data_IF_949778563515
#
_entry.id   IF_949778563515
#
_cell.length_a   1.000
_cell.length_b   1.000
_cell.length_c   1.000
_cell.angle_alpha   90.00
_cell.angle_beta   90.00
_cell.angle_gamma   90.00
#
_symmetry.space_group_name_H-M   'P 1'
#
loop_
_entity.id
_entity.type
_entity.pdbx_description
1 polymer ?
#
# COMPACT_ATOMS: atom_id res chain seq x y z
N UNK A 1 -53.29 41.84 12.46
CA UNK A 1 -52.41 41.61 11.23
C UNK A 1 -51.03 41.25 11.89
N UNK A 2 -50.87 40.22 12.33
CA UNK A 2 -49.67 39.81 13.54
C UNK A 2 -49.68 37.63 12.87
N UNK A 3 -48.69 38.23 12.16
CA UNK A 3 -47.99 36.44 11.52
C UNK A 3 -46.67 36.42 12.10
N UNK A 4 -46.70 35.11 13.29
CA UNK A 4 -45.38 34.84 13.17
C UNK A 4 -44.97 33.87 12.25
N UNK A 5 -44.02 34.04 11.26
CA UNK A 5 -43.37 33.01 11.10
C UNK A 5 -41.99 32.05 11.94
N UNK A 6 -42.07 31.68 12.39
CA UNK A 6 -41.61 30.47 13.17
C UNK A 6 -41.10 29.44 12.16
N UNK A 7 -39.76 29.01 12.44
CA UNK A 7 -38.74 28.37 11.28
C UNK A 7 -39.58 26.63 11.69
N UNK A 8 -40.25 25.96 10.55
CA UNK A 8 -39.99 24.67 10.36
C UNK A 8 -38.80 24.18 9.85
N UNK A 9 -38.06 24.35 10.41
CA UNK A 9 -36.39 23.72 9.98
C UNK A 9 -36.76 22.16 10.19
N UNK A 10 -36.66 21.24 8.40
CA UNK A 10 -37.07 20.46 8.07
C UNK A 10 -35.56 19.36 9.12
N UNK A 11 -36.75 18.59 9.66
CA UNK A 11 -35.80 17.49 10.61
C UNK A 11 -35.03 16.92 9.48
N UNK A 12 -33.50 16.97 9.07
CA UNK A 12 -32.32 16.41 8.21
C UNK A 12 -32.34 15.01 9.01
N UNK A 13 -32.85 14.34 8.95
CA UNK A 13 -32.05 12.60 8.90
C UNK A 13 -31.26 12.76 8.59
N UNK A 14 -29.73 12.87 9.55
CA UNK A 14 -28.63 12.83 9.26
C UNK A 14 -28.82 11.00 9.34
N UNK A 15 -28.85 10.24 7.85
CA UNK A 15 -28.61 9.39 7.70
C UNK A 15 -27.00 9.11 8.24
N UNK A 16 -26.36 9.03 9.31
CA UNK A 16 -25.39 8.54 9.55
C UNK A 16 -24.77 7.37 9.29
N UNK A 17 -24.19 7.28 8.00
CA UNK A 17 -23.60 5.38 7.23
C UNK A 17 -22.35 5.92 7.85
N UNK A 18 -21.83 6.10 9.22
CA UNK A 18 -20.69 5.77 9.63
C UNK A 18 -20.96 4.16 10.31
N UNK A 19 -19.84 3.37 8.90
CA UNK A 19 -19.42 2.24 9.34
C UNK A 19 -19.07 2.54 10.82
N UNK A 20 -20.08 1.30 11.62
CA UNK A 20 -19.55 0.96 13.07
C UNK A 20 -18.06 0.26 12.98
N UNK A 21 -17.42 1.17 13.24
CA UNK A 21 -15.91 0.38 13.36
C UNK A 21 -15.87 -0.12 15.17
N UNK A 22 -16.28 -1.34 14.67
CA UNK A 22 -16.92 -2.13 16.22
C UNK A 22 -14.53 -2.54 16.27
N UNK A 23 -14.52 -1.67 16.72
CA UNK A 23 -13.18 -2.07 17.88
C UNK A 23 -13.56 -2.90 18.80
N UNK A 24 -12.96 -4.14 18.54
CA UNK A 24 -13.55 -5.48 18.70
C UNK A 24 -12.37 -5.65 19.83
N UNK A 25 -12.62 -5.11 21.05
CA UNK A 25 -11.29 -5.28 21.80
C UNK A 25 -11.93 -6.48 22.89
N UNK A 26 -11.78 -7.80 21.95
CA UNK A 26 -11.44 -8.74 22.95
C UNK A 26 -11.01 -9.39 21.90
N UNK A 27 -9.15 -9.04 21.46
CA UNK A 27 -7.80 -9.85 21.42
C UNK A 27 -7.99 -10.74 22.84
N UNK A 28 -7.77 -12.31 23.22
CA UNK A 28 -7.12 -13.09 23.77
C UNK A 28 -5.58 -12.32 23.72
N UNK A 29 -4.67 -12.49 25.03
CA UNK A 29 -3.65 -12.17 24.89
C UNK A 29 -2.45 -12.83 24.19
N UNK A 30 -2.34 -12.34 22.64
CA UNK A 30 -1.82 -12.64 21.51
C UNK A 30 -0.15 -12.39 22.29
N UNK A 31 0.83 -12.98 21.84
CA UNK A 31 2.15 -13.02 21.85
C UNK A 31 2.52 -11.70 21.24
N UNK A 32 2.86 -10.07 22.19
CA UNK A 32 3.49 -9.40 21.26
C UNK A 32 4.08 -9.12 20.38
N UNK A 33 4.79 -10.10 20.13
CA UNK A 33 6.05 -10.03 19.47
C UNK A 33 5.24 -10.39 17.87
N UNK A 34 3.63 -11.71 17.87
CA UNK A 34 3.30 -11.87 16.68
C UNK A 34 2.46 -10.61 16.63
N UNK A 35 1.87 -9.94 16.80
CA UNK A 35 0.74 -8.85 16.40
C UNK A 35 2.49 -7.94 16.24
N UNK A 36 3.35 -7.54 16.19
CA UNK A 36 4.32 -6.96 15.86
C UNK A 36 4.55 -7.50 14.16
N UNK A 37 5.02 -8.70 14.07
CA UNK A 37 5.36 -9.68 13.03
C UNK A 37 3.98 -9.13 12.21
N UNK A 38 2.74 -9.32 12.30
CA UNK A 38 1.38 -8.80 11.97
C UNK A 38 1.98 -7.56 11.06
N UNK A 39 2.07 -6.41 12.03
CA UNK A 39 2.00 -5.24 11.21
C UNK A 39 3.13 -5.43 10.62
N UNK A 40 4.20 -5.97 10.98
CA UNK A 40 5.35 -6.01 9.88
C UNK A 40 4.60 -6.03 8.23
N UNK A 41 4.58 -7.45 8.47
CA UNK A 41 4.05 -8.27 7.21
C UNK A 41 2.95 -7.22 6.60
N UNK A 42 1.64 -6.76 7.38
CA UNK A 42 0.89 -5.94 6.21
C UNK A 42 1.46 -4.45 5.54
N UNK A 43 2.79 -3.89 6.55
CA UNK A 43 3.37 -3.03 5.74
C UNK A 43 4.22 -3.03 4.90
N UNK A 44 4.24 -4.28 4.87
CA UNK A 44 5.55 -4.72 3.86
C UNK A 44 4.70 -4.96 2.43
N UNK A 45 3.48 -6.02 2.82
CA UNK A 45 3.00 -6.41 1.99
C UNK A 45 1.91 -5.56 0.87
N UNK A 46 2.09 -3.76 1.82
CA UNK A 46 1.40 -2.86 1.15
C UNK A 46 1.93 -2.28 0.49
N UNK A 47 3.57 -1.95 0.80
CA UNK A 47 4.28 -1.65 -0.60
C UNK A 47 4.78 -2.11 -1.32
N UNK A 48 4.82 -3.74 -1.55
CA UNK A 48 5.24 -4.55 -3.05
C UNK A 48 3.75 -4.57 -3.91
N UNK A 49 2.84 -4.62 -2.89
CA UNK A 49 1.58 -4.28 -3.78
C UNK A 49 1.54 -2.55 -4.56
N UNK A 50 1.91 -1.63 -3.91
CA UNK A 50 2.12 -0.19 -4.39
C UNK A 50 3.45 -0.10 -5.48
N UNK A 51 4.08 -1.45 -5.24
CA UNK A 51 5.44 -0.84 -6.74
C UNK A 51 5.00 -1.61 -7.52
N UNK A 52 4.41 -3.09 -7.56
CA UNK A 52 3.75 -3.83 -8.63
C UNK A 52 2.79 -2.63 -9.29
N UNK A 53 2.17 -1.85 -8.54
CA UNK A 53 1.02 -0.89 -9.46
C UNK A 53 2.08 -0.08 -9.86
N UNK A 54 2.96 0.92 -9.40
CA UNK A 54 3.79 1.69 -10.23
C UNK A 54 4.33 1.31 -11.26
N UNK A 55 4.99 0.31 -11.21
CA UNK A 55 5.37 -0.65 -12.39
C UNK A 55 5.02 -0.63 -13.34
N UNK A 56 3.84 -1.11 -13.01
CA UNK A 56 2.39 -1.64 -14.23
C UNK A 56 2.18 -0.48 -14.90
N UNK A 57 1.73 0.97 -13.77
CA UNK A 57 1.17 2.04 -14.88
C UNK A 57 2.93 2.66 -14.96
N UNK A 58 3.78 2.65 -14.85
CA UNK A 58 5.26 2.99 -16.06
C UNK A 58 5.13 2.15 -17.22
N UNK A 59 4.92 0.75 -17.02
CA UNK A 59 5.12 0.24 -18.51
C UNK A 59 3.79 0.52 -19.60
N UNK A 60 2.83 0.93 -18.78
CA UNK A 60 1.51 1.05 -19.68
C UNK A 60 1.19 2.82 -20.31
N UNK A 61 2.52 3.24 -19.27
CA UNK A 61 2.51 4.97 -20.11
C UNK A 61 3.68 4.80 -20.99
N UNK A 62 4.67 4.13 -20.65
CA UNK A 62 5.62 4.26 -21.79
C UNK A 62 5.07 3.56 -22.81
N UNK A 63 4.47 1.88 -22.60
CA UNK A 63 3.70 1.72 -23.97
C UNK A 63 2.25 3.09 -24.55
N UNK A 64 1.57 3.56 -23.73
CA UNK A 64 0.82 4.89 -24.60
C UNK A 64 1.73 6.24 -25.43
N UNK A 65 2.96 6.22 -24.68
CA UNK A 65 4.27 7.04 -25.21
C UNK A 65 4.63 6.50 -26.90
N UNK A 66 4.73 5.56 -26.54
CA UNK A 66 5.27 4.76 -27.93
C UNK A 66 4.57 4.52 -29.14
N UNK A 67 2.91 4.30 -28.59
CA UNK A 67 1.97 4.51 -29.69
C UNK A 67 2.18 5.59 -30.38
N UNK A 68 1.77 6.47 -29.10
CA UNK A 68 1.60 8.25 -29.82
C UNK A 68 2.65 8.56 -30.98
N UNK A 69 4.09 8.13 -30.42
CA UNK A 69 5.12 7.97 -31.19
C UNK A 69 4.96 7.65 -32.73
N UNK A 70 4.17 6.34 -32.68
CA UNK A 70 3.90 5.21 -33.89
C UNK A 70 2.77 6.17 -34.57
N UNK A 71 2.37 6.68 -34.43
CA UNK A 71 0.59 7.14 -34.98
C UNK A 71 0.99 8.73 -35.02
N UNK A 72 2.29 9.47 -35.06
CA UNK A 72 2.45 10.49 -35.42
C UNK A 72 1.91 11.52 -34.91
N UNK A 73 1.69 11.72 -33.41
CA UNK A 73 0.69 12.59 -32.62
C UNK A 73 1.91 13.63 -32.71
N UNK A 74 1.45 14.77 -32.50
CA UNK A 74 2.14 16.04 -32.51
C UNK A 74 3.07 16.16 -30.99
N UNK A 75 3.64 17.35 -31.23
CA UNK A 75 4.96 17.45 -29.77
C UNK A 75 3.96 17.79 -28.69
N UNK A 76 3.16 18.55 -28.97
CA UNK A 76 2.18 19.12 -27.54
C UNK A 76 1.85 17.95 -26.56
N UNK A 77 1.21 17.10 -27.37
CA UNK A 77 0.93 15.65 -27.07
C UNK A 77 1.83 14.94 -26.55
N UNK A 78 2.88 14.56 -27.12
CA UNK A 78 3.96 13.67 -26.79
C UNK A 78 4.41 14.01 -25.51
N UNK A 79 4.82 15.73 -25.68
CA UNK A 79 5.25 16.39 -23.62
C UNK A 79 4.40 16.19 -23.15
N UNK A 80 2.91 16.27 -23.19
CA UNK A 80 2.35 15.94 -21.84
C UNK A 80 2.02 14.57 -21.88
N UNK A 81 2.50 13.93 -22.59
CA UNK A 81 2.73 11.86 -22.35
C UNK A 81 3.58 11.75 -21.61
N UNK A 82 4.43 12.25 -21.96
CA UNK A 82 6.38 12.38 -21.40
C UNK A 82 6.03 12.72 -19.88
N UNK A 83 4.80 13.71 -19.06
CA UNK A 83 4.55 14.51 -18.01
C UNK A 83 3.99 13.00 -17.24
N UNK A 84 3.60 12.75 -17.77
CA UNK A 84 2.33 11.59 -17.28
C UNK A 84 3.40 10.33 -16.76
N UNK A 85 4.02 9.75 -18.01
CA UNK A 85 5.11 9.09 -17.51
C UNK A 85 5.72 8.93 -16.36
N UNK A 86 6.89 10.22 -16.43
CA UNK A 86 7.83 10.97 -15.35
C UNK A 86 6.98 11.14 -14.25
N UNK A 87 5.41 10.97 -13.99
CA UNK A 87 4.72 11.05 -12.51
C UNK A 87 4.94 9.54 -12.30
N UNK A 88 4.37 8.76 -12.61
CA UNK A 88 4.13 7.68 -12.90
C UNK A 88 5.70 7.00 -11.92
N UNK A 89 6.83 7.46 -12.33
CA UNK A 89 8.00 6.37 -12.46
C UNK A 89 8.82 7.37 -11.85
N UNK A 90 8.23 8.77 -10.98
CA UNK A 90 8.82 9.81 -10.12
C UNK A 90 8.31 9.15 -8.50
N UNK A 91 6.93 8.05 -8.67
CA UNK A 91 6.56 7.34 -7.10
C UNK A 91 7.48 6.32 -6.85
N UNK A 92 8.17 5.49 -7.84
CA UNK A 92 8.77 4.21 -7.35
C UNK A 92 10.01 4.70 -6.69
N UNK A 93 10.67 5.50 -6.55
CA UNK A 93 12.14 5.88 -5.25
C UNK A 93 11.84 6.12 -4.31
N UNK A 94 10.49 6.25 -4.18
CA UNK A 94 10.36 6.41 -2.55
C UNK A 94 9.54 5.36 -2.00
N UNK A 95 9.09 4.48 -2.80
CA UNK A 95 7.96 3.32 -2.39
C UNK A 95 9.78 2.57 -2.08
N UNK A 96 10.66 2.11 -3.29
CA UNK A 96 11.38 1.41 -3.29
C UNK A 96 12.40 1.50 -2.04
N UNK A 97 12.66 2.80 -1.34
CA UNK A 97 13.42 3.38 -0.12
C UNK A 97 12.39 2.93 1.11
N UNK A 98 11.39 3.11 0.92
CA UNK A 98 10.63 2.37 2.44
C UNK A 98 10.72 1.06 2.49
N UNK A 99 10.16 -0.16 1.15
CA UNK A 99 10.78 -1.09 1.23
C UNK A 99 11.51 -2.11 1.91
N UNK A 100 12.53 -0.99 0.98
CA UNK A 100 13.83 -1.47 1.69
C UNK A 100 14.34 -1.58 3.53
N UNK A 101 13.90 -0.31 3.69
CA UNK A 101 13.99 0.03 5.32
C UNK A 101 12.90 -1.07 6.11
N UNK A 102 11.95 -1.35 5.74
CA UNK A 102 11.04 -2.56 6.01
C UNK A 102 11.12 -3.87 5.84
N UNK A 103 11.95 -4.10 4.58
CA UNK A 103 12.68 -5.43 4.69
C UNK A 103 13.71 -5.39 5.86
N UNK A 104 14.60 -4.78 5.79
CA UNK A 104 15.42 -4.91 7.04
C UNK A 104 15.12 -4.39 8.50
N UNK A 105 13.80 -4.14 8.93
CA UNK A 105 13.38 -3.98 10.03
C UNK A 105 12.77 -5.82 10.30
N UNK A 106 11.87 -6.46 9.25
CA UNK A 106 11.06 -7.58 9.23
C UNK A 106 12.76 -8.15 9.47
N UNK A 107 13.57 -8.24 8.36
CA UNK A 107 14.60 -9.22 8.42
C UNK A 107 15.37 -9.68 10.17
N UNK A 108 15.80 -8.22 10.25
CA UNK A 108 16.60 -8.26 11.41
C UNK A 108 15.34 -8.84 13.20
N UNK A 109 14.23 -8.11 12.81
CA UNK A 109 13.00 -8.86 13.78
C UNK A 109 13.40 -10.19 13.77
N UNK A 110 13.16 -10.96 12.39
CA UNK A 110 13.04 -12.38 12.89
C UNK A 110 14.53 -12.88 12.64
N UNK A 111 15.79 -12.70 12.43
CA UNK A 111 17.08 -12.88 12.94
C UNK A 111 17.57 -12.83 14.37
N UNK A 112 16.74 -12.08 15.05
CA UNK A 112 16.95 -12.12 16.62
C UNK A 112 15.83 -13.35 16.92
N UNK A 113 14.96 -13.71 16.63
CA UNK A 113 14.40 -15.20 16.99
C UNK A 113 15.24 -16.26 16.52
N UNK A 114 16.48 -16.29 17.70
CA UNK A 114 17.47 -17.37 17.65
C UNK A 114 16.97 -19.04 17.77
N UNK A 115 16.00 -19.17 18.29
CA UNK A 115 15.06 -20.38 18.97
C UNK A 115 13.88 -20.68 18.00
N UNK A 116 13.78 -20.02 17.35
CA UNK A 116 12.62 -20.21 16.41
C UNK A 116 11.18 -19.77 16.83
N UNK A 117 10.92 -19.29 17.78
CA UNK A 117 9.72 -20.01 18.99
C UNK A 117 8.67 -19.17 18.41
N UNK A 118 8.87 -18.28 17.27
CA UNK A 118 7.81 -17.45 17.04
C UNK A 118 7.17 -18.25 15.74
N UNK A 119 8.23 -19.16 15.01
CA UNK A 119 7.40 -19.85 13.93
C UNK A 119 6.85 -21.05 14.77
N UNK A 120 7.40 -21.22 16.34
CA UNK A 120 6.50 -22.66 16.79
C UNK A 120 5.11 -22.32 17.47
N UNK A 121 5.04 -20.43 17.55
CA UNK A 121 3.61 -19.99 17.93
C UNK A 121 2.84 -19.99 16.81
N UNK A 122 3.10 -19.30 15.48
CA UNK A 122 2.69 -19.50 14.74
C UNK A 122 3.23 -19.87 13.19
N UNK A 123 3.12 -21.03 12.44
CA UNK A 123 4.48 -21.53 11.53
C UNK A 123 3.36 -20.72 10.69
N UNK A 124 2.71 -20.25 9.93
CA UNK A 124 1.98 -19.97 9.20
C UNK A 124 2.02 -18.66 9.07
N UNK A 125 1.97 -18.03 9.95
CA UNK A 125 2.31 -16.27 9.74
C UNK A 125 3.86 -16.19 9.89
N UNK A 126 4.77 -16.96 10.56
CA UNK A 126 6.02 -17.03 10.33
C UNK A 126 6.56 -17.28 8.93
N UNK A 127 6.43 -18.30 8.11
CA UNK A 127 6.70 -19.13 7.01
C UNK A 127 5.97 -17.96 5.83
N UNK A 128 4.64 -16.98 5.91
CA UNK A 128 4.03 -16.44 5.33
C UNK A 128 5.30 -15.00 5.11
N UNK A 129 6.02 -14.50 6.84
CA UNK A 129 6.59 -13.30 6.29
C UNK A 129 8.23 -13.25 5.66
N UNK A 130 8.66 -15.00 6.18
CA UNK A 130 9.68 -15.35 5.23
C UNK A 130 9.59 -15.41 3.90
N UNK A 131 8.49 -16.08 3.06
CA UNK A 131 8.46 -16.12 1.72
C UNK A 131 8.07 -14.32 1.04
N UNK A 132 7.28 -13.11 2.06
CA UNK A 132 6.59 -12.39 1.67
C UNK A 132 8.36 -11.16 1.15
N UNK A 133 9.30 -11.37 2.54
CA UNK A 133 10.52 -10.64 2.86
C UNK A 133 11.31 -11.33 0.98
N UNK A 134 11.91 -12.87 0.97
CA UNK A 134 12.26 -12.90 -0.30
C UNK A 134 11.66 -12.59 -1.46
N UNK A 135 10.05 -12.68 -1.58
CA UNK A 135 9.22 -11.62 -2.94
C UNK A 135 9.56 -10.49 -2.70
N UNK A 136 9.96 -9.64 -1.30
CA UNK A 136 10.54 -8.24 -1.55
C UNK A 136 12.03 -7.96 -1.88
N UNK A 137 12.02 -8.97 -1.61
CA UNK A 137 13.65 -8.77 -2.32
C UNK A 137 14.47 -8.98 -3.36
N UNK A 138 13.23 -9.90 -3.87
CA UNK A 138 13.69 -10.20 -5.78
C UNK A 138 12.65 -9.05 -6.30
N UNK A 139 12.04 -8.51 -6.10
CA UNK A 139 11.26 -7.36 -6.26
C UNK A 139 12.36 -6.07 -6.69
N UNK A 140 13.44 -5.84 -5.31
CA UNK A 140 14.35 -4.70 -5.28
C UNK A 140 15.74 -4.93 -6.01
N UNK A 141 16.08 -6.20 -6.28
CA UNK A 141 16.89 -6.51 -6.95
C UNK A 141 16.46 -6.25 -8.56
N UNK A 142 15.46 -6.34 -8.82
CA UNK A 142 14.75 -6.04 -10.37
C UNK A 142 14.17 -4.37 -10.65
N UNK A 143 15.54 -3.89 -9.68
CA UNK A 143 15.47 -2.18 -10.39
C UNK A 143 16.21 -2.30 -12.36
N UNK A 144 14.98 -2.18 -13.05
CA UNK A 144 15.32 -1.92 -14.14
C UNK A 144 15.25 -0.33 -14.60
#
# INVERSE_FOLDING_TARGET
MNNPHIALLSAVQANDTRHNATLRSQSRPTDPRLEQLIVYRAVLQHLLLQKAHYDHERELELRRLERFRSEGANERRLQIQEQVLKKAQGMLPGIVFKMRNEVDKLKRFLDMDKEQELRQLDTALYDNCVELLNNCQSSLENII
#
